data_IF_645943096635
#
_entry.id   IF_645943096635
#
_cell.length_a   1.000
_cell.length_b   1.000
_cell.length_c   1.000
_cell.angle_alpha   90.00
_cell.angle_beta   90.00
_cell.angle_gamma   90.00
#
_symmetry.space_group_name_H-M   'P 1'
#
loop_
_entity.id
_entity.type
_entity.pdbx_description
1 polymer ?
#
# COMPACT_ATOMS: atom_id res chain seq x y z
N UNK A 1 -29.41 45.13 -74.83
CA UNK A 1 -28.98 45.89 -72.95
C UNK A 1 -29.49 45.10 -71.97
N UNK A 2 -30.84 43.84 -72.59
CA UNK A 2 -31.40 43.18 -71.87
C UNK A 2 -30.73 41.62 -71.47
N UNK A 3 -30.38 40.98 -73.01
CA UNK A 3 -29.47 40.07 -73.60
C UNK A 3 -27.95 40.13 -72.00
N UNK A 4 -27.58 41.04 -72.00
CA UNK A 4 -26.61 41.31 -71.70
C UNK A 4 -26.53 41.30 -69.60
N UNK A 5 -27.85 41.43 -69.74
CA UNK A 5 -28.08 41.41 -67.81
C UNK A 5 -28.73 39.61 -67.75
N UNK A 6 -29.13 39.26 -68.39
CA UNK A 6 -29.26 38.11 -67.91
C UNK A 6 -28.16 36.63 -68.10
N UNK A 7 -27.13 37.31 -68.67
CA UNK A 7 -26.01 36.70 -69.18
C UNK A 7 -25.25 36.93 -67.72
N UNK A 8 -24.88 37.69 -67.38
CA UNK A 8 -24.72 38.19 -65.85
C UNK A 8 -25.23 37.96 -64.80
N UNK A 9 -26.42 38.16 -64.79
CA UNK A 9 -27.21 37.00 -63.79
C UNK A 9 -26.91 35.65 -63.49
N UNK A 10 -26.88 34.83 -65.13
CA UNK A 10 -27.12 33.43 -64.99
C UNK A 10 -25.76 32.75 -64.85
N UNK A 11 -24.31 33.84 -64.93
CA UNK A 11 -22.85 33.94 -64.38
C UNK A 11 -22.90 34.00 -62.95
N UNK A 12 -23.73 34.72 -62.52
CA UNK A 12 -23.45 35.12 -60.79
C UNK A 12 -24.88 33.91 -60.01
N UNK A 13 -25.28 33.30 -60.88
CA UNK A 13 -26.16 32.43 -59.92
C UNK A 13 -25.41 31.25 -60.05
N UNK A 14 -24.35 30.51 -61.03
CA UNK A 14 -23.56 29.53 -60.90
C UNK A 14 -22.32 30.10 -60.16
N UNK A 15 -21.85 31.03 -60.37
CA UNK A 15 -20.82 31.43 -59.03
C UNK A 15 -20.89 31.49 -57.60
N UNK A 16 -22.56 31.48 -57.41
CA UNK A 16 -22.79 31.37 -56.17
C UNK A 16 -23.18 30.42 -55.68
N UNK A 17 -23.97 29.50 -56.68
CA UNK A 17 -24.03 27.88 -56.47
C UNK A 17 -22.34 27.35 -56.29
N UNK A 18 -21.57 27.73 -57.18
CA UNK A 18 -19.98 27.10 -56.89
C UNK A 18 -19.39 27.55 -56.26
N UNK A 19 -19.98 28.91 -54.89
CA UNK A 19 -18.96 29.25 -53.82
C UNK A 19 -19.78 28.35 -52.46
N UNK A 20 -21.10 28.11 -53.03
CA UNK A 20 -21.83 27.59 -51.75
C UNK A 20 -21.34 26.29 -51.89
N UNK A 21 -21.29 25.27 -53.29
CA UNK A 21 -20.37 23.88 -52.79
C UNK A 21 -19.34 24.17 -52.28
N UNK A 22 -17.95 24.87 -52.55
CA UNK A 22 -16.66 25.31 -52.33
C UNK A 22 -16.93 25.37 -50.63
N UNK A 23 -18.06 26.07 -50.08
CA UNK A 23 -18.56 26.17 -48.28
C UNK A 23 -18.96 24.90 -47.62
N UNK A 24 -19.55 24.32 -48.72
CA UNK A 24 -20.43 23.27 -47.56
C UNK A 24 -19.17 21.85 -48.02
N UNK A 25 -18.14 22.06 -48.80
CA UNK A 25 -17.25 21.30 -49.21
C UNK A 25 -15.95 21.31 -48.02
N UNK A 26 -15.92 22.78 -47.66
CA UNK A 26 -14.89 23.09 -46.24
C UNK A 26 -15.88 22.79 -45.43
N UNK A 27 -16.81 23.12 -44.97
CA UNK A 27 -17.70 22.49 -43.76
C UNK A 27 -17.48 21.21 -43.46
N UNK A 28 -17.03 19.92 -44.57
CA UNK A 28 -17.53 19.21 -44.64
C UNK A 28 -15.89 18.37 -44.34
N UNK A 29 -14.90 19.21 -45.12
CA UNK A 29 -13.82 18.96 -45.01
C UNK A 29 -12.83 19.38 -43.26
N UNK A 30 -13.86 20.37 -42.90
CA UNK A 30 -13.26 20.60 -41.39
C UNK A 30 -13.90 19.65 -40.64
N UNK A 31 -15.20 19.16 -40.58
CA UNK A 31 -15.95 18.00 -39.85
C UNK A 31 -14.92 16.54 -39.30
N UNK A 32 -14.81 16.25 -41.26
CA UNK A 32 -13.70 14.45 -41.36
C UNK A 32 -12.21 15.16 -40.78
N UNK A 33 -11.74 16.85 -40.54
CA UNK A 33 -10.47 16.71 -40.03
C UNK A 33 -10.47 16.90 -38.27
N UNK A 34 -11.47 17.20 -37.95
CA UNK A 34 -12.08 17.26 -36.62
C UNK A 34 -11.92 15.64 -36.11
N UNK A 35 -12.77 15.00 -36.97
CA UNK A 35 -13.18 13.31 -36.42
C UNK A 35 -11.86 12.54 -36.76
N UNK A 36 -11.37 12.76 -37.72
CA UNK A 36 -9.68 12.19 -38.00
C UNK A 36 -8.86 12.78 -36.85
N UNK A 37 -8.57 13.71 -36.47
CA UNK A 37 -8.08 14.22 -35.22
C UNK A 37 -8.59 13.23 -33.70
N UNK A 38 -9.38 13.43 -34.20
CA UNK A 38 -10.30 12.60 -32.71
C UNK A 38 -9.78 11.10 -32.67
N UNK A 39 -10.00 10.34 -33.63
CA UNK A 39 -9.81 8.81 -34.01
C UNK A 39 -7.88 8.85 -33.94
N UNK A 40 -7.17 10.00 -34.46
CA UNK A 40 -5.70 9.59 -34.11
C UNK A 40 -5.44 9.58 -32.59
N UNK A 41 -6.07 10.84 -31.79
CA UNK A 41 -5.75 10.78 -30.51
C UNK A 41 -6.21 9.58 -30.02
N UNK A 42 -7.34 8.67 -30.16
CA UNK A 42 -8.09 7.38 -29.91
C UNK A 42 -6.92 6.48 -30.20
N UNK A 43 -6.83 6.16 -31.22
CA UNK A 43 -5.86 5.50 -31.82
C UNK A 43 -4.55 5.33 -30.77
N UNK A 44 -3.79 6.28 -30.59
CA UNK A 44 -2.64 6.84 -29.96
C UNK A 44 -2.74 6.35 -28.33
N UNK A 45 -4.11 6.77 -27.74
CA UNK A 45 -4.78 6.21 -26.31
C UNK A 45 -4.77 4.48 -26.43
N UNK A 46 -5.37 4.08 -27.55
CA UNK A 46 -5.55 2.78 -27.29
C UNK A 46 -4.14 1.62 -27.34
N UNK A 47 -3.22 2.15 -27.94
CA UNK A 47 -1.69 1.84 -28.23
C UNK A 47 -1.09 1.36 -27.47
N UNK A 48 -0.94 2.75 -26.82
CA UNK A 48 -0.30 3.39 -25.09
C UNK A 48 -0.92 2.13 -23.88
N UNK A 49 -2.78 2.08 -23.78
CA UNK A 49 -3.14 0.82 -23.23
C UNK A 49 -2.46 -0.42 -23.54
N UNK A 50 -2.38 -1.06 -24.87
CA UNK A 50 -2.09 -2.14 -24.96
C UNK A 50 -0.71 -2.61 -25.20
N UNK A 51 -0.18 -1.50 -25.21
CA UNK A 51 1.73 -1.46 -24.45
C UNK A 51 1.69 -1.67 -22.98
N UNK A 52 0.66 -1.20 -22.32
CA UNK A 52 0.52 -0.96 -20.67
C UNK A 52 0.28 -2.35 -20.48
N UNK A 53 -0.74 -2.74 -21.08
CA UNK A 53 -1.23 -4.45 -20.55
C UNK A 53 -0.30 -5.27 -21.06
N UNK A 54 0.79 -5.16 -22.28
CA UNK A 54 1.25 -6.27 -22.40
C UNK A 54 3.04 -6.07 -21.40
N UNK A 55 3.41 -5.13 -21.03
CA UNK A 55 3.91 -4.54 -20.10
C UNK A 55 3.91 -5.64 -18.94
N UNK A 56 2.55 -5.27 -18.57
CA UNK A 56 1.80 -5.78 -17.74
C UNK A 56 1.63 -7.70 -17.35
N UNK A 57 0.99 -8.68 -18.63
CA UNK A 57 1.39 -9.88 -19.20
C UNK A 57 2.94 -10.33 -18.94
N UNK A 58 3.52 -9.72 -19.28
CA UNK A 58 5.30 -10.18 -18.93
C UNK A 58 5.34 -9.74 -17.84
N UNK A 59 5.24 -8.92 -17.38
CA UNK A 59 5.61 -9.02 -15.87
C UNK A 59 4.98 -10.49 -15.22
N UNK A 60 3.70 -10.72 -15.34
CA UNK A 60 3.07 -11.55 -14.62
C UNK A 60 3.51 -12.93 -15.11
N UNK A 61 3.62 -13.04 -16.20
CA UNK A 61 4.59 -14.84 -16.59
C UNK A 61 5.91 -14.74 -16.51
N UNK A 62 6.48 -13.84 -16.28
CA UNK A 62 7.64 -13.58 -15.42
C UNK A 62 8.01 -14.10 -14.08
N UNK A 63 6.86 -13.47 -12.80
CA UNK A 63 6.46 -13.97 -12.01
C UNK A 63 5.90 -15.29 -11.84
N UNK A 64 5.17 -15.56 -12.73
CA UNK A 64 4.70 -17.44 -12.29
C UNK A 64 6.10 -18.24 -12.76
N UNK A 65 6.98 -17.87 -13.66
CA UNK A 65 7.96 -18.26 -14.02
C UNK A 65 8.68 -18.35 -12.92
N UNK A 66 9.05 -17.81 -12.32
CA UNK A 66 10.02 -17.20 -11.17
C UNK A 66 9.57 -18.50 -9.99
N UNK A 67 8.02 -18.24 -9.89
CA UNK A 67 7.50 -19.16 -9.10
C UNK A 67 7.79 -20.41 -9.10
N UNK A 68 7.17 -20.83 -10.20
CA UNK A 68 7.27 -22.17 -10.99
C UNK A 68 8.88 -23.32 -10.83
N UNK A 69 9.87 -22.17 -10.95
CA UNK A 69 11.15 -22.35 -10.59
C UNK A 69 11.73 -22.37 -9.37
N UNK A 70 10.86 -21.44 -8.21
CA UNK A 70 11.18 -21.71 -6.89
C UNK A 70 10.69 -22.92 -6.46
N UNK A 71 9.71 -23.40 -6.88
CA UNK A 71 8.62 -24.66 -6.43
C UNK A 71 9.45 -26.03 -6.85
N UNK A 72 10.36 -25.70 -8.02
CA UNK A 72 11.03 -27.01 -8.32
C UNK A 72 11.87 -27.30 -7.51
N UNK A 73 13.16 -25.86 -7.14
CA UNK A 73 13.71 -26.36 -6.78
C UNK A 73 13.62 -26.57 -5.38
N UNK A 74 12.64 -26.03 -4.52
CA UNK A 74 12.44 -26.38 -3.06
C UNK A 74 11.61 -27.75 -3.20
N UNK A 75 11.13 -28.34 -4.13
CA UNK A 75 11.05 -29.57 -4.25
C UNK A 75 12.46 -30.37 -4.35
N UNK A 76 13.13 -30.24 -5.33
CA UNK A 76 14.66 -30.36 -5.03
C UNK A 76 15.55 -30.95 -3.61
N UNK A 77 15.22 -29.43 -2.82
CA UNK A 77 15.83 -29.52 -1.93
C UNK A 77 15.09 -30.13 -0.99
N UNK A 78 14.19 -30.28 -0.32
CA UNK A 78 13.31 -31.43 0.60
C UNK A 78 13.17 -32.68 0.06
N UNK A 79 13.48 -32.90 -1.32
CA UNK A 79 13.78 -34.48 -1.22
C UNK A 79 15.24 -34.62 -1.38
N UNK A 80 16.57 -34.10 -1.45
CA UNK A 80 17.63 -34.17 -0.67
C UNK A 80 17.53 -33.83 0.75
N UNK A 81 17.01 -33.21 1.80
CA UNK A 81 16.97 -33.86 3.11
C UNK A 81 16.34 -34.59 3.43
N UNK A 82 15.30 -34.86 2.97
CA UNK A 82 14.54 -36.38 2.95
C UNK A 82 15.62 -37.43 3.08
N UNK A 83 16.65 -37.66 1.69
CA UNK A 83 17.73 -37.92 1.58
C UNK A 83 18.56 -38.35 2.87
N UNK A 84 18.86 -36.99 2.91
CA UNK A 84 19.84 -36.73 3.95
C UNK A 84 19.85 -37.32 5.91
N UNK A 85 18.25 -36.96 6.23
CA UNK A 85 17.67 -37.52 7.06
C UNK A 85 17.65 -39.08 7.29
N UNK A 86 17.09 -39.78 6.50
CA UNK A 86 17.07 -41.55 5.87
C UNK A 86 18.63 -41.76 6.31
N UNK A 87 19.04 -41.53 5.73
CA UNK A 87 20.96 -42.14 5.91
C UNK A 87 21.78 -41.54 7.20
N UNK A 88 20.86 -40.23 8.14
CA UNK A 88 21.69 -40.24 9.53
C UNK A 88 20.47 -41.12 10.43
N UNK A 89 19.59 -40.92 10.59
CA UNK A 89 18.79 -42.15 11.03
C UNK A 89 19.28 -43.77 10.86
N UNK A 90 19.99 -43.88 9.60
CA UNK A 90 20.56 -44.89 9.66
C UNK A 90 21.55 -45.38 10.54
N UNK A 91 22.73 -43.99 10.25
CA UNK A 91 24.31 -44.21 10.84
C UNK A 91 23.59 -43.89 12.70
N UNK A 92 22.56 -43.20 12.96
CA UNK A 92 22.38 -43.24 14.21
C UNK A 92 21.50 -44.46 14.68
N UNK A 93 21.20 -45.65 14.28
CA UNK A 93 20.84 -46.78 14.64
C UNK A 93 21.55 -47.54 14.19
N UNK A 94 23.04 -47.48 13.76
CA UNK A 94 23.91 -48.40 13.64
C UNK A 94 24.92 -48.32 14.78
N UNK A 95 25.08 -46.61 15.18
CA UNK A 95 26.12 -46.24 16.62
C UNK A 95 24.94 -46.49 17.78
N UNK A 96 23.36 -46.62 17.37
CA UNK A 96 22.85 -46.94 19.20
C UNK A 96 23.60 -48.24 18.78
N UNK A 97 23.23 -49.31 17.92
CA UNK A 97 23.40 -51.01 18.44
C UNK A 97 24.98 -50.79 18.52
N UNK A 98 25.71 -50.56 18.06
CA UNK A 98 27.14 -50.83 18.13
C UNK A 98 27.02 -50.31 19.78
N UNK A 99 27.02 -49.52 20.46
CA UNK A 99 27.01 -49.00 21.54
C UNK A 99 26.33 -49.95 22.72
N UNK A 100 24.63 -50.44 22.30
CA UNK A 100 24.43 -51.58 22.58
C UNK A 100 25.35 -52.59 23.28
N UNK A 101 25.44 -53.07 22.07
CA UNK A 101 26.80 -54.31 21.71
C UNK A 101 27.72 -54.24 22.99
N UNK A 102 28.33 -52.91 23.02
CA UNK A 102 29.84 -52.94 23.47
C UNK A 102 29.40 -52.18 25.19
N UNK A 103 28.33 -51.85 25.59
CA UNK A 103 27.85 -51.42 26.84
C UNK A 103 28.19 -52.55 28.27
N UNK A 104 27.56 -53.90 27.79
CA UNK A 104 27.89 -54.67 28.62
C UNK A 104 29.38 -55.26 28.99
N UNK A 105 30.07 -55.40 27.56
CA UNK A 105 31.53 -55.42 27.84
C UNK A 105 32.53 -54.44 28.08
N UNK A 106 32.30 -53.30 28.08
CA UNK A 106 32.98 -52.41 28.85
C UNK A 106 32.78 -51.88 30.37
N UNK A 107 30.92 -51.99 30.53
CA UNK A 107 31.00 -52.17 32.17
C UNK A 107 31.47 -53.38 32.57
N UNK A 108 31.33 -54.65 32.23
CA UNK A 108 32.14 -55.90 32.70
C UNK A 108 33.71 -55.82 32.72
N UNK A 109 34.45 -54.78 31.67
CA UNK A 109 35.86 -54.30 31.73
C UNK A 109 36.07 -53.47 32.80
N UNK A 110 35.06 -52.33 33.13
CA UNK A 110 35.05 -51.61 34.13
C UNK A 110 35.05 -52.00 35.88
N UNK A 111 34.55 -53.11 35.94
CA UNK A 111 33.85 -53.74 37.07
C UNK A 111 35.52 -54.35 37.40
N UNK A 112 35.73 -55.22 36.61
CA UNK A 112 37.02 -56.04 36.72
C UNK A 112 38.16 -55.02 36.79
N UNK A 113 38.36 -54.03 36.02
CA UNK A 113 39.85 -52.87 36.49
C UNK A 113 39.38 -52.20 37.92
N UNK A 114 38.04 -52.06 38.11
CA UNK A 114 37.54 -51.90 39.45
C UNK A 114 38.49 -52.28 40.74
N UNK A 115 38.14 -53.89 40.32
CA UNK A 115 38.53 -54.69 41.26
C UNK A 115 40.20 -55.50 41.39
N UNK A 116 40.57 -55.06 40.27
CA UNK A 116 42.18 -55.32 40.06
C UNK A 116 43.26 -54.04 40.17
N UNK A 117 42.25 -52.68 40.29
CA UNK A 117 42.88 -51.38 41.13
C UNK A 117 42.94 -51.84 42.32
N UNK A 118 41.89 -52.22 43.24
CA UNK A 118 41.46 -52.44 44.87
C UNK A 118 42.18 -53.73 45.33
N UNK A 119 42.73 -54.39 44.88
CA UNK A 119 43.62 -55.90 44.89
C UNK A 119 45.15 -55.09 44.42
N UNK A 120 45.00 -54.08 43.73
CA UNK A 120 46.60 -53.50 43.85
C UNK A 120 46.62 -52.34 44.73
N UNK A 121 45.87 -51.75 45.08
CA UNK A 121 45.77 -50.48 46.22
C UNK A 121 45.45 -51.37 47.59
N UNK A 122 45.53 -52.51 47.52
CA UNK A 122 45.45 -53.27 48.89
C UNK A 122 46.84 -53.86 49.08
N UNK A 123 47.31 -54.46 47.96
CA UNK A 123 48.74 -55.29 47.99
C UNK A 123 49.79 -53.53 47.91
N UNK A 124 49.61 -53.02 47.52
CA UNK A 124 50.75 -51.77 47.75
C UNK A 124 50.18 -51.03 48.89
N UNK A 125 49.35 -50.90 49.49
CA UNK A 125 49.30 -51.00 51.09
C UNK A 125 50.32 -51.94 51.63
N UNK A 126 49.74 -53.22 51.42
CA UNK A 126 50.17 -54.47 52.41
C UNK A 126 52.05 -54.50 52.36
N UNK A 127 52.35 -54.13 50.93
CA UNK A 127 53.41 -53.96 50.13
C UNK A 127 54.20 -52.70 51.19
N UNK A 128 53.39 -51.23 51.28
CA UNK A 128 53.82 -50.25 51.51
C UNK A 128 53.90 -50.40 53.47
N UNK A 129 52.97 -51.38 54.07
CA UNK A 129 53.03 -51.79 55.59
C UNK A 129 53.92 -52.42 56.09
N UNK A 130 54.34 -53.26 54.94
CA UNK A 130 55.59 -54.55 54.92
C UNK A 130 57.10 -53.57 54.88
N UNK A 131 57.32 -52.87 53.58
CA UNK A 131 58.36 -52.23 53.63
C UNK A 131 58.14 -50.67 54.69
N UNK A 132 57.67 -50.24 55.11
CA UNK A 132 57.74 -49.53 56.43
C UNK A 132 57.55 -50.04 57.52
N UNK A 133 57.29 -51.58 57.86
CA UNK A 133 57.83 -52.45 59.05
C UNK A 133 59.09 -52.36 58.81
N UNK A 134 59.83 -52.60 57.68
CA UNK A 134 61.35 -53.16 57.63
C UNK A 134 62.02 -52.05 57.56
N UNK A 135 61.91 -51.06 56.83
CA UNK A 135 62.52 -49.55 56.99
C UNK A 135 62.16 -48.82 58.39
N UNK A 136 61.37 -49.11 59.24
CA UNK A 136 61.11 -48.62 60.79
C UNK A 136 61.96 -49.40 61.33
N UNK A 137 62.61 -50.48 61.31
CA UNK A 137 63.03 -51.46 62.17
C UNK A 137 65.01 -51.55 62.05
N UNK A 138 65.05 -50.30 60.58
CA UNK A 138 66.56 -49.98 60.15
C UNK A 138 67.02 -49.00 60.07
N UNK A 139 66.18 -48.00 59.63
CA UNK A 139 65.88 -46.85 59.59
C UNK A 139 66.67 -45.88 60.68
N UNK A 140 66.28 -45.86 62.11
CA UNK A 140 66.82 -44.89 62.96
C UNK A 140 68.09 -45.77 63.87
N UNK A 141 69.39 -44.98 63.58
CA UNK A 141 70.01 -45.72 65.05
C UNK A 141 69.53 -45.43 66.33
N UNK A 142 68.94 -44.58 66.78
CA UNK A 142 68.62 -43.99 67.84
C UNK A 142 67.10 -43.31 67.64
N UNK A 143 66.36 -43.35 69.20
CA UNK A 143 65.21 -42.42 69.36
C UNK A 143 65.21 -41.19 68.75
N UNK A 144 66.43 -40.28 68.73
CA UNK A 144 66.49 -39.13 68.38
C UNK A 144 66.94 -39.19 67.43
N UNK A 145 67.34 -39.89 66.30
CA UNK A 145 67.15 -39.54 64.97
C UNK A 145 65.85 -39.75 64.50
N UNK A 146 64.86 -40.75 65.10
CA UNK A 146 63.92 -40.99 64.61
C UNK A 146 62.54 -39.88 64.90
N UNK A 147 62.83 -38.89 65.88
CA UNK A 147 62.27 -37.99 66.55
C UNK A 147 62.86 -36.50 65.88
N UNK A 148 63.54 -36.58 64.98
CA UNK A 148 64.33 -35.89 64.27
C UNK A 148 63.56 -35.53 63.23
N UNK A 149 63.69 -36.66 62.33
CA UNK A 149 62.83 -36.75 60.82
C UNK A 149 61.15 -36.83 61.33
N UNK A 150 60.71 -37.11 62.04
CA UNK A 150 58.92 -37.43 62.30
C UNK A 150 58.55 -35.77 62.86
N UNK A 151 59.61 -34.46 63.75
CA UNK A 151 59.82 -33.45 63.40
C UNK A 151 59.53 -32.82 62.33
N UNK A 152 60.93 -33.07 61.26
CA UNK A 152 60.98 -31.98 60.33
C UNK A 152 59.99 -32.48 59.51
N UNK A 153 59.24 -33.98 59.30
CA UNK A 153 57.72 -34.45 58.66
C UNK A 153 56.63 -33.39 58.92
N UNK A 154 56.40 -33.37 60.46
CA UNK A 154 55.37 -32.51 61.26
C UNK A 154 55.60 -31.17 60.55
N UNK A 155 57.19 -30.71 60.94
CA UNK A 155 57.53 -29.29 60.05
C UNK A 155 56.20 -28.88 58.29
N UNK A 156 57.18 -29.68 57.54
CA UNK A 156 56.83 -29.50 56.45
C UNK A 156 55.09 -30.08 56.25
N UNK A 157 54.43 -31.60 57.03
CA UNK A 157 53.09 -31.13 56.41
C UNK A 157 52.33 -29.58 57.58
N UNK A 158 53.09 -28.83 58.27
CA UNK A 158 52.39 -28.09 58.65
C UNK A 158 52.28 -26.82 57.90
N UNK A 159 53.44 -26.65 56.97
CA UNK A 159 53.53 -25.76 56.26
C UNK A 159 52.71 -25.98 54.79
N UNK A 160 52.74 -27.13 54.36
CA UNK A 160 51.76 -27.00 53.41
C UNK A 160 50.22 -27.39 53.94
N UNK A 161 49.60 -27.57 55.21
CA UNK A 161 48.75 -26.77 55.38
C UNK A 161 48.44 -26.02 55.59
N UNK A 162 49.39 -25.16 56.13
CA UNK A 162 48.95 -23.35 56.16
C UNK A 162 48.61 -23.32 54.94
N UNK A 163 49.19 -23.57 53.99
CA UNK A 163 49.66 -23.03 52.31
C UNK A 163 48.24 -23.43 51.92
N UNK A 164 47.70 -24.74 51.44
CA UNK A 164 46.23 -25.02 51.68
C UNK A 164 45.08 -24.18 51.92
N UNK A 165 45.07 -24.01 53.74
CA UNK A 165 44.64 -22.89 54.43
C UNK A 165 44.37 -21.63 53.26
N UNK A 166 45.37 -21.02 53.22
CA UNK A 166 45.39 -19.88 52.36
C UNK A 166 45.18 -20.03 51.28
N UNK A 167 45.61 -21.25 50.51
CA UNK A 167 44.53 -21.20 49.28
C UNK A 167 42.73 -21.57 48.98
N UNK A 168 42.26 -21.58 50.14
CA UNK A 168 41.31 -22.13 50.42
C UNK A 168 40.67 -21.25 51.00
N UNK A 169 40.84 -20.31 51.40
CA UNK A 169 40.81 -18.70 51.48
C UNK A 169 40.53 -17.86 50.83
N UNK A 170 41.55 -18.16 50.02
CA UNK A 170 41.78 -17.19 48.71
C UNK A 170 40.49 -17.40 47.51
N UNK A 171 40.27 -18.60 47.49
CA UNK A 171 39.22 -19.31 46.80
C UNK A 171 37.98 -18.61 46.99
N UNK A 172 37.37 -19.17 48.40
CA UNK A 172 36.52 -18.87 49.31
C UNK A 172 36.34 -17.20 49.11
N UNK A 173 36.99 -16.46 48.86
CA UNK A 173 36.60 -14.97 48.50
C UNK A 173 36.55 -14.42 47.03
N UNK A 174 36.93 -15.36 46.16
CA UNK A 174 36.96 -15.49 44.38
C UNK A 174 35.69 -15.87 44.17
N UNK A 175 34.75 -17.02 45.01
CA UNK A 175 33.53 -17.72 44.65
C UNK A 175 32.43 -16.66 45.65
N UNK A 176 32.62 -16.25 46.50
CA UNK A 176 31.75 -14.61 47.17
C UNK A 176 31.74 -13.39 45.85
N UNK A 177 33.09 -13.28 45.34
CA UNK A 177 33.21 -12.24 44.44
C UNK A 177 32.81 -12.78 42.84
N UNK A 178 32.46 -14.00 42.26
CA UNK A 178 31.73 -14.53 41.52
C UNK A 178 30.57 -14.65 41.58
N UNK A 179 30.23 -15.11 43.05
CA UNK A 179 28.49 -14.91 42.87
C UNK A 179 27.87 -13.47 43.18
N UNK A 180 28.34 -12.32 43.68
CA UNK A 180 28.55 -11.29 43.83
C UNK A 180 27.95 -10.48 41.69
N UNK A 181 29.31 -11.23 41.16
CA UNK A 181 29.25 -10.04 39.98
C UNK A 181 28.47 -11.33 39.22
N UNK A 182 27.80 -12.57 39.30
CA UNK A 182 26.78 -12.95 38.70
C UNK A 182 25.26 -12.25 38.97
N UNK A 183 25.24 -12.22 40.40
CA UNK A 183 23.58 -11.74 40.35
C UNK A 183 23.58 -10.31 40.19
N UNK A 184 24.65 -9.72 40.03
CA UNK A 184 24.67 -7.97 39.53
C UNK A 184 24.25 -8.06 38.05
N UNK A 185 25.02 -9.10 37.09
CA UNK A 185 24.58 -9.50 35.95
C UNK A 185 23.18 -10.11 35.58
N UNK A 186 22.51 -10.58 36.86
CA UNK A 186 21.17 -11.91 36.61
C UNK A 186 20.31 -10.43 36.42
N UNK A 187 20.60 -9.32 37.36
CA UNK A 187 19.43 -8.16 37.75
C UNK A 187 19.55 -7.41 36.45
N UNK A 188 20.94 -7.00 36.01
CA UNK A 188 21.01 -6.02 34.89
C UNK A 188 20.32 -6.70 33.99
N UNK A 189 20.38 -8.14 33.82
CA UNK A 189 19.56 -8.52 32.55
C UNK A 189 18.11 -9.11 32.52
N UNK A 190 17.81 -9.12 33.65
CA UNK A 190 16.61 -8.86 33.61
C UNK A 190 15.58 -7.61 33.79
N UNK A 191 16.48 -6.14 34.24
CA UNK A 191 16.04 -5.03 33.68
C UNK A 191 16.17 -4.58 31.84
N UNK A 192 17.22 -5.07 31.56
CA UNK A 192 17.24 -5.48 30.34
C UNK A 192 15.90 -5.23 29.56
N UNK A 193 15.80 -7.00 29.63
CA UNK A 193 14.45 -7.74 29.65
C UNK A 193 13.08 -6.37 29.38
N UNK A 194 12.72 -6.43 30.43
CA UNK A 194 11.61 -5.42 30.70
C UNK A 194 11.77 -4.23 29.89
N UNK A 195 12.95 -3.57 29.67
CA UNK A 195 13.10 -2.47 28.82
C UNK A 195 12.80 -2.82 27.30
N UNK A 196 13.66 -4.10 26.68
CA UNK A 196 13.01 -4.55 25.84
C UNK A 196 11.61 -4.69 25.31
N UNK A 197 10.84 -5.66 26.56
CA UNK A 197 9.62 -5.48 26.48
C UNK A 197 9.29 -4.34 26.05
N UNK A 198 8.95 -3.41 27.02
CA UNK A 198 8.57 -1.98 26.92
C UNK A 198 8.15 -1.93 25.63
N UNK A 199 9.57 -1.55 25.12
CA UNK A 199 9.75 -0.93 24.01
C UNK A 199 8.94 -1.48 22.82
N UNK A 200 9.07 -2.95 22.49
CA UNK A 200 8.36 -4.02 21.98
C UNK A 200 6.64 -3.31 21.74
N UNK A 201 6.40 -3.27 23.35
CA UNK A 201 4.98 -2.90 23.19
C UNK A 201 4.42 -1.50 22.39
N UNK A 202 5.23 -0.49 22.55
CA UNK A 202 5.42 0.51 22.18
C UNK A 202 5.63 0.52 20.39
N UNK A 203 6.58 0.09 20.69
CA UNK A 203 6.70 -0.21 18.80
C UNK A 203 5.61 -0.69 17.94
N UNK A 204 4.75 -1.70 18.58
CA UNK A 204 3.74 -2.60 17.96
C UNK A 204 2.46 -1.66 18.38
N UNK A 205 2.26 -0.77 19.56
CA UNK A 205 1.36 0.19 19.24
C UNK A 205 1.79 1.40 18.30
N UNK A 206 2.32 1.66 18.45
CA UNK A 206 2.81 2.87 17.14
C UNK A 206 2.78 2.33 15.93
N UNK A 207 3.07 0.88 15.48
CA UNK A 207 2.80 -0.11 14.07
C UNK A 207 0.91 -0.26 14.10
N UNK A 208 0.55 -0.31 14.90
CA UNK A 208 -0.75 -0.47 14.94
C UNK A 208 -1.88 0.89 14.54
N UNK A 209 -1.31 1.79 15.05
CA UNK A 209 -1.68 3.56 14.95
C UNK A 209 -1.51 3.32 13.17
N UNK A 210 -0.21 3.20 13.39
CA UNK A 210 -0.05 3.71 11.51
C UNK A 210 -0.62 2.77 10.78
N UNK A 211 -1.06 1.81 10.77
CA UNK A 211 -1.79 0.78 10.08
C UNK A 211 -3.18 1.52 10.15
N UNK A 212 -3.72 1.95 10.49
CA UNK A 212 -4.98 2.49 10.95
C UNK A 212 -5.12 3.74 10.23
N UNK A 213 -4.47 4.41 10.44
CA UNK A 213 -3.93 5.91 9.97
C UNK A 213 -4.13 5.81 8.55
N UNK A 214 -2.83 4.74 8.06
CA UNK A 214 -3.08 4.76 6.53
C UNK A 214 -4.57 3.98 5.85
N UNK A 215 -5.08 3.48 6.53
CA UNK A 215 -6.68 3.07 6.17
C UNK A 215 -7.50 3.97 6.17
N UNK A 216 -7.47 4.84 7.04
CA UNK A 216 -8.79 6.26 7.06
C UNK A 216 -7.75 6.58 5.86
N UNK A 217 -6.78 7.31 5.98
CA UNK A 217 -6.38 8.24 5.08
C UNK A 217 -6.98 7.34 3.27
N UNK A 218 -6.53 6.04 3.07
CA UNK A 218 -7.02 5.30 1.93
C UNK A 218 -8.11 5.52 1.70
N UNK A 219 -9.06 5.48 2.78
CA UNK A 219 -10.84 5.48 2.96
C UNK A 219 -11.16 6.79 2.29
N UNK A 220 -10.50 7.72 2.65
CA UNK A 220 -10.66 9.34 2.71
C UNK A 220 -10.24 9.42 1.06
N UNK A 221 -8.92 9.47 0.53
CA UNK A 221 -9.17 9.01 -0.50
C UNK A 221 -9.76 8.26 -1.92
N UNK A 222 -9.95 7.46 -1.04
CA UNK A 222 -11.24 6.75 -2.43
C UNK A 222 -12.85 7.62 -2.43
N UNK A 223 -13.00 7.93 -1.34
CA UNK A 223 -13.88 9.05 -1.23
C UNK A 223 -13.98 10.29 -1.99
N UNK A 224 -12.91 10.79 -1.61
CA UNK A 224 -12.27 12.05 -2.69
C UNK A 224 -12.48 11.50 -3.98
N UNK A 225 -12.08 10.73 -4.46
CA UNK A 225 -11.97 10.40 -5.68
C UNK A 225 -13.17 9.82 -6.46
N UNK A 226 -14.12 9.37 -5.56
CA UNK A 226 -15.78 9.38 -6.19
C UNK A 226 -16.43 10.59 -6.02
N UNK A 227 -16.32 11.39 -4.98
CA UNK A 227 -16.73 12.62 -5.29
C UNK A 227 -16.07 13.32 -6.15
N UNK A 228 -14.92 13.13 -6.57
CA UNK A 228 -14.24 14.47 -7.85
C UNK A 228 -15.24 13.15 -9.16
N UNK A 229 -15.31 11.81 -9.47
CA UNK A 229 -16.15 11.48 -10.22
C UNK A 229 -17.48 12.19 -10.36
N UNK A 230 -18.58 12.17 -9.48
CA UNK A 230 -19.70 12.87 -9.24
C UNK A 230 -19.49 14.66 -9.94
N UNK A 231 -18.69 15.06 -9.51
CA UNK A 231 -18.36 16.43 -9.81
C UNK A 231 -18.11 16.49 -11.19
N UNK A 232 -17.23 15.83 -12.20
CA UNK A 232 -17.15 15.58 -13.38
C UNK A 232 -18.23 15.46 -13.84
N UNK A 233 -18.62 14.04 -13.90
CA UNK A 233 -20.46 13.28 -14.39
C UNK A 233 -21.51 14.96 -14.18
N UNK A 234 -21.50 15.61 -13.01
CA UNK A 234 -22.35 16.33 -12.80
C UNK A 234 -22.08 18.22 -13.80
N UNK A 235 -21.06 17.78 -14.04
CA UNK A 235 -20.51 19.20 -14.38
C UNK A 235 -20.75 19.03 -15.85
N UNK A 236 -20.27 17.74 -16.70
CA UNK A 236 -20.66 17.36 -18.01
C UNK A 236 -22.10 17.48 -18.13
N UNK A 237 -23.27 16.58 -17.12
CA UNK A 237 -24.27 16.63 -17.77
C UNK A 237 -24.70 18.31 -17.36
N UNK A 238 -24.08 19.43 -16.61
CA UNK A 238 -24.29 20.74 -16.93
C UNK A 238 -24.48 21.12 -17.84
N UNK A 239 -22.95 21.11 -18.58
CA UNK A 239 -22.44 21.89 -19.74
C UNK A 239 -23.10 20.96 -21.18
N UNK A 240 -23.77 19.64 -21.29
CA UNK A 240 -24.53 19.33 -21.95
C UNK A 240 -26.25 20.08 -21.68
N UNK A 241 -27.18 20.40 -20.60
CA UNK A 241 -27.96 20.83 -20.44
C UNK A 241 -27.90 22.05 -21.11
N UNK A 242 -26.90 22.99 -20.44
CA UNK A 242 -26.50 24.34 -20.75
C UNK A 242 -26.69 24.42 -22.30
N UNK A 243 -25.87 23.29 -22.67
CA UNK A 243 -25.81 23.47 -24.34
C UNK A 243 -26.93 23.33 -25.00
N UNK A 244 -27.96 22.45 -24.39
CA UNK A 244 -29.24 21.95 -24.87
C UNK A 244 -29.98 23.22 -24.98
N UNK A 245 -29.86 23.97 -24.03
CA UNK A 245 -30.98 25.27 -23.64
C UNK A 245 -30.30 26.65 -24.47
N UNK A 246 -28.75 26.15 -24.47
CA UNK A 246 -28.97 27.97 -25.77
C UNK A 246 -28.70 27.34 -26.87
N UNK A 247 -29.07 26.24 -27.15
CA UNK A 247 -29.40 25.08 -29.21
C UNK A 247 -30.94 25.74 -29.21
N UNK A 248 -31.96 25.30 -27.94
CA UNK A 248 -33.28 25.67 -27.71
C UNK A 248 -33.52 27.53 -28.24
N UNK A 249 -33.25 27.99 -27.06
CA UNK A 249 -33.04 29.35 -27.07
C UNK A 249 -32.45 29.96 -28.57
N UNK A 250 -31.22 29.61 -28.88
CA UNK A 250 -30.99 30.38 -30.61
C UNK A 250 -32.00 29.71 -31.63
N UNK A 251 -32.66 28.62 -31.50
CA UNK A 251 -33.64 28.14 -32.53
C UNK A 251 -34.84 29.22 -32.20
N UNK A 252 -35.20 29.22 -30.81
CA UNK A 252 -36.61 30.18 -30.57
C UNK A 252 -36.14 32.06 -31.12
N UNK A 253 -35.06 32.18 -30.92
CA UNK A 253 -34.59 33.37 -31.58
C UNK A 253 -34.85 34.20 -33.15
N UNK A 254 -34.46 32.40 -33.52
CA UNK A 254 -34.31 32.46 -34.98
C UNK A 254 -35.67 32.34 -35.71
N UNK A 255 -36.63 32.52 -34.46
CA UNK A 255 -37.73 31.80 -35.13
C UNK A 255 -38.85 33.45 -35.41
N UNK A 256 -37.96 34.03 -34.29
CA UNK A 256 -38.38 35.89 -34.17
C UNK A 256 -37.68 36.75 -35.06
N UNK A 257 -38.07 38.01 -35.98
CA UNK A 257 -37.51 39.37 -36.09
C UNK A 257 -36.69 39.26 -35.01
N UNK A 258 -35.40 40.04 -35.71
CA UNK A 258 -34.45 40.74 -34.83
C UNK A 258 -34.53 41.98 -34.09
N UNK A 259 -35.46 42.61 -34.41
CA UNK A 259 -36.06 43.42 -33.58
C UNK A 259 -36.99 42.90 -32.46
N UNK A 260 -38.11 42.14 -32.64
CA UNK A 260 -38.50 41.40 -31.64
C UNK A 260 -37.90 40.66 -30.99
N UNK A 261 -36.64 40.27 -31.03
CA UNK A 261 -36.04 39.24 -30.45
C UNK A 261 -35.02 40.43 -29.30
N UNK A 262 -34.63 41.37 -29.80
CA UNK A 262 -33.92 42.43 -28.74
C UNK A 262 -35.38 42.96 -28.04
N UNK A 263 -36.29 43.63 -28.18
CA UNK A 263 -37.01 43.69 -27.50
C UNK A 263 -38.11 43.21 -26.52
N UNK A 264 -37.84 42.27 -26.68
CA UNK A 264 -38.33 40.91 -25.55
C UNK A 264 -37.08 40.48 -24.82
N UNK A 265 -36.03 40.67 -25.46
CA UNK A 265 -34.87 40.48 -23.87
C UNK A 265 -34.54 41.96 -23.18
N UNK A 266 -35.23 42.89 -24.20
CA UNK A 266 -34.63 44.18 -23.12
C UNK A 266 -35.56 44.13 -22.18
N UNK A 267 -37.21 43.76 -22.60
CA UNK A 267 -38.30 43.85 -21.57
C UNK A 267 -37.70 42.76 -20.75
N UNK A 268 -37.33 41.97 -20.81
CA UNK A 268 -37.45 40.84 -19.93
C UNK A 268 -36.17 41.41 -18.98
N UNK A 269 -34.67 41.53 -19.51
CA UNK A 269 -34.19 42.64 -18.17
C UNK A 269 -34.46 43.62 -17.72
N UNK A 270 -35.03 44.33 -17.86
CA UNK A 270 -35.52 45.60 -17.14
C UNK A 270 -36.24 45.30 -16.26
N UNK A 271 -37.30 43.92 -16.49
CA UNK A 271 -38.42 43.10 -15.32
C UNK A 271 -37.90 42.98 -14.52
N UNK A 272 -36.28 42.12 -14.69
CA UNK A 272 -35.86 41.47 -13.65
C UNK A 272 -34.88 42.94 -12.77
N UNK A 273 -34.38 43.53 -13.71
CA UNK A 273 -33.35 44.73 -13.17
C UNK A 273 -33.84 45.13 -12.12
N UNK A 274 -34.86 45.64 -12.02
CA UNK A 274 -35.72 46.34 -11.32
C UNK A 274 -37.38 45.91 -10.50
N UNK A 275 -37.06 44.35 -10.46
CA UNK A 275 -38.41 43.78 -10.14
C UNK A 275 -39.99 44.11 -10.72
N UNK A 276 -40.15 44.63 -11.27
CA UNK A 276 -41.37 44.84 -11.88
C UNK A 276 -42.45 43.76 -11.58
N UNK A 277 -43.01 44.29 -11.06
CA UNK A 277 -44.65 43.12 -10.70
C UNK A 277 -45.44 42.88 -11.55
N UNK A 278 -45.65 42.38 -12.50
CA UNK A 278 -47.29 42.00 -13.30
C UNK A 278 -46.13 41.61 -14.39
N UNK A 279 -44.94 41.66 -14.73
CA UNK A 279 -44.58 40.91 -15.96
C UNK A 279 -44.58 39.50 -16.14
N UNK A 280 -45.78 38.74 -17.17
CA UNK A 280 -45.65 37.16 -16.65
C UNK A 280 -44.50 36.93 -18.00
N UNK A 281 -44.08 36.85 -18.72
CA UNK A 281 -42.85 37.09 -20.27
C UNK A 281 -43.78 36.88 -21.01
N UNK A 282 -43.41 35.81 -22.36
CA UNK A 282 -44.57 35.88 -23.17
C UNK A 282 -45.41 34.54 -23.18
N UNK A 283 -46.55 34.72 -23.97
CA UNK A 283 -47.45 33.80 -24.28
C UNK A 283 -47.12 32.60 -24.85
N UNK A 284 -46.38 32.26 -25.11
CA UNK A 284 -45.64 31.28 -25.13
C UNK A 284 -44.79 30.04 -24.57
N UNK A 285 -44.30 31.56 -23.64
CA UNK A 285 -43.67 30.26 -22.17
C UNK A 285 -44.91 30.37 -21.36
N UNK A 286 -46.09 30.92 -21.14
CA UNK A 286 -46.75 30.44 -20.72
C UNK A 286 -48.29 29.89 -20.93
N UNK A 287 -48.06 29.04 -21.83
CA UNK A 287 -49.02 28.05 -22.11
C UNK A 287 -48.38 26.32 -22.60
N UNK A 288 -49.08 25.42 -21.84
CA UNK A 288 -48.81 24.25 -22.17
C UNK A 288 -49.98 23.33 -23.11
N UNK A 289 -50.02 22.82 -24.24
CA UNK A 289 -50.50 22.24 -25.20
C UNK A 289 -49.43 20.73 -25.52
N UNK A 290 -50.51 19.97 -25.66
CA UNK A 290 -50.16 18.24 -26.70
C UNK A 290 -49.40 18.61 -27.57
N UNK A 291 -47.49 17.61 -27.46
CA UNK A 291 -47.62 18.31 -28.60
C UNK A 291 -48.05 17.96 -30.57
N UNK A 292 -49.57 16.84 -30.38
CA UNK A 292 -50.31 16.80 -31.71
C UNK A 292 -50.61 18.25 -32.05
N UNK A 293 -50.42 19.31 -31.13
CA UNK A 293 -51.69 20.61 -31.81
C UNK A 293 -50.58 21.40 -31.68
N UNK A 294 -49.17 21.30 -31.55
CA UNK A 294 -48.40 22.59 -31.98
C UNK A 294 -48.24 23.35 -33.15
N UNK A 295 -48.22 22.61 -34.48
CA UNK A 295 -48.45 23.00 -35.66
C UNK A 295 -49.83 24.34 -36.22
N UNK A 296 -51.06 23.15 -35.31
CA UNK A 296 -52.18 24.14 -35.38
C UNK A 296 -52.15 25.01 -34.68
N UNK A 297 -51.64 25.58 -33.52
CA UNK A 297 -51.52 26.57 -33.07
C UNK A 297 -50.90 27.56 -33.36
N UNK A 298 -49.40 27.39 -33.94
CA UNK A 298 -48.74 27.79 -34.20
C UNK A 298 -49.37 28.51 -35.63
N UNK A 299 -49.62 28.02 -36.71
CA UNK A 299 -49.78 28.76 -37.63
C UNK A 299 -51.32 29.83 -37.67
N UNK A 300 -52.29 29.20 -36.45
CA UNK A 300 -53.22 29.83 -35.76
C UNK A 300 -52.66 31.28 -35.61
N UNK A 301 -52.19 31.27 -34.27
CA UNK A 301 -51.59 32.28 -32.96
C UNK A 301 -50.80 33.15 -34.12
N UNK A 302 -49.84 32.44 -34.48
CA UNK A 302 -48.36 33.56 -35.56
C UNK A 302 -47.96 34.09 -34.41
N UNK A 303 -47.32 35.40 -35.40
CA UNK A 303 -46.77 36.16 -34.12
C UNK A 303 -47.31 36.93 -32.32
N UNK A 304 -48.86 36.53 -32.62
CA UNK A 304 -49.21 36.00 -31.36
C UNK A 304 -48.82 35.88 -30.22
N UNK A 305 -48.24 34.88 -30.20
CA UNK A 305 -47.03 33.69 -29.13
C UNK A 305 -46.52 34.93 -28.87
N UNK A 306 -45.62 35.70 -29.58
CA UNK A 306 -44.41 36.25 -28.88
C UNK A 306 -44.88 37.78 -28.26
N UNK A 307 -46.35 37.93 -27.72
CA UNK A 307 -46.56 38.84 -26.90
C UNK A 307 -46.41 38.76 -25.84
N UNK A 308 -45.84 39.79 -25.02
CA UNK A 308 -45.57 40.06 -23.22
C UNK A 308 -46.80 40.27 -22.61
N UNK A 309 -47.28 39.28 -21.87
CA UNK A 309 -48.40 39.47 -20.99
C UNK A 309 -48.43 40.16 -19.80
N UNK A 310 -48.99 40.84 -19.07
CA UNK A 310 -48.62 41.95 -18.50
C UNK A 310 -49.90 42.24 -17.49
N UNK A 311 -49.82 42.35 -16.04
CA UNK A 311 -51.83 42.34 -15.54
C UNK A 311 -51.99 43.50 -15.71
N UNK A 312 -51.54 44.98 -15.85
CA UNK A 312 -52.02 45.96 -16.45
C UNK A 312 -51.80 46.94 -17.10
N UNK A 313 -52.66 48.09 -17.71
CA UNK A 313 -52.03 48.99 -18.69
C UNK A 313 -50.78 49.91 -17.71
N UNK A 314 -50.92 50.27 -16.50
CA UNK A 314 -50.22 50.90 -15.80
C UNK A 314 -48.70 50.12 -15.62
N UNK A 315 -48.21 48.73 -15.85
CA UNK A 315 -47.33 48.07 -15.84
C UNK A 315 -46.69 48.10 -16.98
N UNK A 316 -47.59 48.21 -18.07
CA UNK A 316 -47.07 47.82 -19.15
C UNK A 316 -46.85 49.85 -20.05
N UNK A 317 -46.93 50.39 -19.22
CA UNK A 317 -46.59 52.03 -19.62
C UNK A 317 -45.25 52.07 -18.55
N UNK A 318 -44.78 51.33 -17.93
CA UNK A 318 -43.84 51.54 -17.05
C UNK A 318 -42.49 51.06 -17.49
N UNK A 319 -42.95 49.62 -18.10
CA UNK A 319 -41.93 49.04 -18.86
C UNK A 319 -41.42 49.67 -20.39
N UNK A 320 -42.19 50.17 -20.81
CA UNK A 320 -42.48 50.89 -22.29
C UNK A 320 -41.37 52.21 -21.79
N UNK A 321 -41.52 53.07 -20.90
CA UNK A 321 -40.71 54.33 -20.03
C UNK A 321 -39.29 53.52 -20.61
N UNK A 322 -39.28 52.90 -19.10
CA UNK A 322 -37.99 52.10 -18.97
C UNK A 322 -37.12 51.92 -20.40
N UNK A 323 -38.29 51.30 -21.18
CA UNK A 323 -37.20 50.75 -21.95
C UNK A 323 -36.88 51.55 -23.33
N UNK A 324 -37.66 52.56 -23.45
CA UNK A 324 -37.30 53.95 -23.59
C UNK A 324 -35.81 55.04 -23.60
N UNK A 325 -36.23 54.64 -22.12
CA UNK A 325 -34.71 55.02 -21.01
C UNK A 325 -33.81 54.48 -21.26
N UNK A 326 -33.57 52.99 -21.85
CA UNK A 326 -32.75 52.04 -21.61
C UNK A 326 -32.49 51.82 -23.14
N UNK A 327 -33.04 52.18 -24.25
CA UNK A 327 -32.49 52.47 -25.59
C UNK A 327 -32.23 53.79 -26.02
N UNK A 328 -32.46 54.94 -25.06
CA UNK A 328 -31.96 56.38 -25.48
C UNK A 328 -30.30 56.31 -25.01
#
# INVERSE_FOLDING_TARGET
RNEDSERTEAQQRREDEAKGRVKDAEKKLKSIGSELSLLQTECRTSADEQKKLLESVARGEMAVQQTRDDRKSRAAAALATKGELKALDGQVAEAQAEVQRRAPDVEAKVVEAAQQLERRDAADSEMQQLDSKQARATQFKSRQERDKHLNKEAAELRTKIKRKEQQAATLQKDLEQAQARQDQSATSASEGRKRLEAERAKAEQARTMCTALRQERDAATDRRKELWRKEQQLGDALKTTTSELDKAQRTLQHTMSRSQWEAVVAVKRIAEEKNIQGCHGMLIELMQIDAKFHTAVEVAAGNQLFQVVVDNDDVAARLLTELQRANA
#
